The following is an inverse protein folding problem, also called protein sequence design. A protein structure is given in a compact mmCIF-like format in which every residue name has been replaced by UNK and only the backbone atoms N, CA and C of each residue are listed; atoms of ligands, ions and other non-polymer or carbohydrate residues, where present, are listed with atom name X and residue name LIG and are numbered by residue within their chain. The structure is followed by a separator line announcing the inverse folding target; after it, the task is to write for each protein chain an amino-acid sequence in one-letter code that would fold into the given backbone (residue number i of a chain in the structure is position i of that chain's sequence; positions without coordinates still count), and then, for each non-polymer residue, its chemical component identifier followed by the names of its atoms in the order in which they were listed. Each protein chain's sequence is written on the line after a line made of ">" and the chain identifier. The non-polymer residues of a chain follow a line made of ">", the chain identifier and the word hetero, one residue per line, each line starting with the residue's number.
data_IF_681889076247
#
_entry.id   IF_681889076247
#
_cell.length_a   1.000
_cell.length_b   1.000
_cell.length_c   1.000
_cell.angle_alpha   90.00
_cell.angle_beta   90.00
_cell.angle_gamma   90.00
#
_symmetry.space_group_name_H-M   'P 1'
#
loop_
_entity.id
_entity.type
_entity.pdbx_description
1 polymer ?
#
# COMPACT_ATOMS: atom_id res chain seq x y z
N UNK A 1 -22.55 14.19 -7.75
CA UNK A 1 -21.74 14.70 -7.06
C UNK A 1 -20.70 14.75 -8.77
N UNK A 2 -19.72 15.69 -8.73
CA UNK A 2 -18.50 16.12 -9.27
C UNK A 2 -17.47 15.48 -9.15
N UNK A 3 -16.78 14.35 -9.82
CA UNK A 3 -15.91 13.79 -9.39
C UNK A 3 -14.43 14.45 -10.64
N UNK A 4 -14.89 15.59 -10.81
CA UNK A 4 -13.12 15.89 -11.25
C UNK A 4 -11.98 16.16 -10.81
N UNK A 5 -11.91 16.04 -9.54
CA UNK A 5 -10.60 15.81 -8.86
C UNK A 5 -10.62 14.55 -8.25
N UNK A 6 -10.82 13.65 -8.88
CA UNK A 6 -10.71 12.00 -7.96
C UNK A 6 -10.21 11.59 -8.79
N UNK A 7 -8.83 10.32 -8.19
CA UNK A 7 -8.59 9.22 -9.68
C UNK A 7 -8.82 8.43 -9.01
N UNK A 8 -9.40 7.81 -10.01
CA UNK A 8 -9.71 6.30 -9.76
C UNK A 8 -8.55 5.44 -10.12
N UNK A 9 -8.48 4.41 -9.12
CA UNK A 9 -7.64 2.97 -9.20
C UNK A 9 -7.48 3.18 -10.76
N UNK A 10 -6.28 2.69 -11.78
CA UNK A 10 -6.57 2.11 -12.83
C UNK A 10 -5.31 0.89 -13.06
N UNK A 11 -6.25 -0.07 -12.69
CA UNK A 11 -5.44 -1.35 -12.93
C UNK A 11 -4.36 -2.14 -14.04
N UNK A 12 -4.68 -1.53 -15.39
CA UNK A 12 -4.06 -1.75 -16.55
C UNK A 12 -2.39 -0.44 -16.40
N UNK A 13 -2.69 0.19 -15.79
CA UNK A 13 -1.81 1.45 -15.23
C UNK A 13 -1.36 2.03 -13.90
N UNK A 14 -1.12 0.51 -12.98
CA UNK A 14 -0.77 0.72 -11.40
C UNK A 14 0.32 0.13 -11.01
N UNK A 15 0.97 0.65 -9.72
CA UNK A 15 2.04 0.09 -9.01
C UNK A 15 2.09 -2.02 -9.10
N UNK A 16 0.85 -2.42 -9.04
CA UNK A 16 0.66 -3.50 -9.72
C UNK A 16 1.69 -4.11 -11.10
N UNK A 17 1.13 -3.32 -11.94
CA UNK A 17 2.05 -3.43 -13.22
C UNK A 17 3.75 -3.36 -13.24
N UNK A 18 4.38 -2.52 -12.17
CA UNK A 18 5.71 -2.49 -12.03
C UNK A 18 6.06 -3.85 -11.33
N UNK A 19 6.00 -4.15 -10.32
CA UNK A 19 6.70 -5.60 -9.85
C UNK A 19 5.94 -6.81 -10.66
N UNK A 20 4.80 -6.83 -12.00
CA UNK A 20 4.69 -7.69 -12.89
C UNK A 20 6.05 -8.00 -13.97
N UNK A 21 6.38 -6.31 -13.92
CA UNK A 21 7.51 -6.77 -14.69
C UNK A 21 8.59 -7.27 -14.34
N UNK A 22 8.82 -7.16 -13.35
CA UNK A 22 9.97 -7.54 -12.32
C UNK A 22 10.05 -9.42 -12.39
N UNK A 23 8.55 -9.62 -11.83
CA UNK A 23 8.21 -10.96 -11.95
C UNK A 23 8.24 -11.76 -13.13
N UNK A 24 7.89 -10.66 -14.40
CA UNK A 24 8.51 -11.37 -16.00
C UNK A 24 9.72 -11.21 -16.16
N UNK A 25 10.40 -10.50 -15.83
CA UNK A 25 11.87 -10.28 -16.01
C UNK A 25 12.75 -11.49 -15.47
N UNK A 26 12.33 -12.37 -14.09
CA UNK A 26 12.81 -13.61 -13.24
C UNK A 26 11.69 -14.63 -14.35
N UNK A 27 11.43 -14.47 -14.64
CA UNK A 27 10.08 -15.75 -15.47
C UNK A 27 9.47 -16.57 -14.25
N UNK A 28 8.56 -15.91 -13.65
CA UNK A 28 7.32 -16.06 -13.05
C UNK A 28 6.27 -15.39 -13.75
N UNK A 29 5.77 -16.90 -13.83
CA UNK A 29 4.16 -16.41 -14.61
C UNK A 29 3.53 -15.30 -13.92
N UNK A 30 2.73 -14.50 -14.48
CA UNK A 30 1.74 -13.37 -14.01
C UNK A 30 0.90 -13.24 -14.89
N UNK A 31 -0.79 -13.00 -14.19
CA UNK A 31 -1.75 -12.95 -14.80
C UNK A 31 -2.15 -11.21 -15.23
N UNK A 32 -1.42 -10.44 -14.28
CA UNK A 32 -2.23 -9.21 -14.37
C UNK A 32 -0.68 -8.29 -15.39
N UNK A 33 -1.37 -7.93 -15.59
CA UNK A 33 -0.90 -6.68 -16.71
C UNK A 33 0.62 -5.91 -16.29
N UNK A 34 1.53 -6.14 -17.32
CA UNK A 34 2.97 -5.26 -16.83
C UNK A 34 3.19 -3.90 -17.41
N UNK A 35 4.12 -3.24 -17.33
CA UNK A 35 4.44 -2.06 -17.31
C UNK A 35 5.39 -2.13 -18.79
N UNK A 36 4.87 -1.28 -19.69
CA UNK A 36 5.32 -1.78 -20.56
C UNK A 36 6.51 -0.62 -20.86
N UNK A 37 6.56 0.35 -20.31
CA UNK A 37 8.32 1.09 -19.75
C UNK A 37 9.15 0.25 -19.29
N UNK A 38 8.63 -0.58 -17.96
CA UNK A 38 9.97 -1.36 -17.21
C UNK A 38 9.98 -2.20 -17.62
N UNK A 39 8.95 -3.14 -18.36
CA UNK A 39 9.43 -4.17 -19.78
C UNK A 39 10.59 -3.81 -20.38
N UNK A 40 10.00 -2.82 -21.28
CA UNK A 40 10.95 -2.24 -22.02
C UNK A 40 13.22 -1.98 -21.59
N UNK A 41 12.51 -1.06 -20.59
CA UNK A 41 14.01 -1.09 -19.66
C UNK A 41 14.69 -2.18 -19.05
N UNK A 42 13.96 -3.17 -18.70
CA UNK A 42 14.37 -4.87 -18.18
C UNK A 42 14.78 -5.40 -19.72
N UNK A 43 14.57 -6.01 -20.51
CA UNK A 43 14.63 -6.27 -21.76
C UNK A 43 16.29 -5.37 -22.37
N UNK A 44 16.75 -4.51 -22.08
CA UNK A 44 17.42 -3.88 -23.04
C UNK A 44 19.20 -4.40 -22.31
N UNK A 45 18.98 -5.11 -21.46
CA UNK A 45 20.12 -6.07 -20.95
C UNK A 45 20.17 -6.96 -20.08
N UNK A 46 20.84 -8.03 -19.61
CA UNK A 46 20.89 -8.69 -18.44
C UNK A 46 21.60 -7.84 -17.10
N UNK A 47 20.16 -8.05 -16.18
CA UNK A 47 21.11 -7.40 -15.14
C UNK A 47 21.42 -8.33 -13.69
N UNK A 48 22.78 -8.24 -13.29
CA UNK A 48 23.08 -9.01 -12.20
C UNK A 48 22.63 -8.67 -10.80
N UNK A 49 22.09 -7.31 -10.30
CA UNK A 49 21.47 -6.80 -9.45
C UNK A 49 20.04 -5.93 -9.77
N UNK A 50 19.24 -6.40 -9.72
CA UNK A 50 17.87 -5.52 -9.67
C UNK A 50 17.12 -5.29 -8.50
N UNK A 51 17.59 -4.15 -8.08
CA UNK A 51 17.23 -3.08 -7.11
C UNK A 51 15.57 -2.39 -7.05
N UNK A 52 14.85 -2.52 -6.20
CA UNK A 52 13.44 -2.26 -5.86
C UNK A 52 13.36 -1.79 -4.46
N UNK A 53 13.19 -0.26 -4.92
CA UNK A 53 13.79 0.78 -3.78
C UNK A 53 11.71 1.44 -3.61
N UNK A 54 11.15 1.13 -2.49
CA UNK A 54 10.00 1.85 -2.05
C UNK A 54 9.91 2.55 -1.26
N UNK A 55 9.97 3.98 -1.42
CA UNK A 55 9.67 4.99 -0.84
C UNK A 55 8.33 5.59 -0.36
N UNK A 56 8.02 5.39 0.92
CA UNK A 56 6.39 5.17 1.33
C UNK A 56 6.07 6.95 1.70
N UNK A 57 4.47 6.68 1.07
CA UNK A 57 4.04 8.37 0.77
C UNK A 57 4.87 8.62 -0.54
N UNK A 58 5.87 8.96 -0.87
CA UNK A 58 6.57 9.66 -1.97
C UNK A 58 5.95 9.83 -3.06
N UNK A 59 4.35 9.63 -2.95
CA UNK A 59 3.46 10.19 -4.32
C UNK A 59 3.90 11.34 -5.31
N UNK A 60 3.72 11.28 -6.70
CA UNK A 60 4.44 12.31 -7.79
C UNK A 60 4.19 13.62 -6.89
N UNK A 61 2.95 14.25 -7.03
CA UNK A 61 2.62 15.70 -6.39
C UNK A 61 3.70 15.69 -5.08
N UNK A 62 3.62 15.29 -4.16
CA UNK A 62 4.67 15.47 -3.44
C UNK A 62 6.03 15.47 -3.61
N UNK A 63 6.45 14.68 -4.61
CA UNK A 63 8.03 14.80 -5.04
C UNK A 63 7.82 16.02 -5.96
N UNK A 64 6.91 16.48 -6.94
CA UNK A 64 6.76 17.84 -7.43
C UNK A 64 6.78 18.81 -6.96
N UNK A 65 5.97 19.21 -5.65
CA UNK A 65 5.96 19.88 -5.12
C UNK A 65 7.33 20.31 -4.67
N UNK A 66 8.22 19.62 -4.15
CA UNK A 66 9.24 19.34 -3.04
C UNK A 66 10.57 19.62 -4.32
N UNK A 67 10.58 19.02 -5.18
CA UNK A 67 11.59 18.69 -5.71
C UNK A 67 11.50 18.25 -7.12
N UNK A 68 10.84 19.11 -8.00
CA UNK A 68 10.62 19.40 -9.53
C UNK A 68 11.87 18.64 -9.98
N UNK A 69 12.49 19.74 -10.15
CA UNK A 69 14.05 19.39 -10.92
C UNK A 69 15.05 18.72 -10.21
N UNK A 70 14.89 17.63 -9.30
CA UNK A 70 15.29 16.91 -8.32
C UNK A 70 16.19 15.60 -9.13
N UNK A 71 17.05 14.81 -8.63
CA UNK A 71 17.26 13.63 -9.30
C UNK A 71 16.05 12.77 -9.92
N UNK A 72 15.34 12.17 -8.82
CA UNK A 72 14.07 11.29 -9.03
C UNK A 72 12.82 11.85 -10.11
N UNK A 73 12.55 13.26 -9.78
CA UNK A 73 11.90 13.81 -11.50
C UNK A 73 12.80 13.68 -12.84
N UNK A 74 13.97 14.02 -12.52
CA UNK A 74 15.08 13.63 -14.15
C UNK A 74 15.00 12.40 -14.57
N UNK A 75 14.78 10.90 -13.47
CA UNK A 75 14.97 10.06 -14.01
C UNK A 75 13.74 9.52 -14.05
N UNK A 76 12.41 10.38 -13.83
CA UNK A 76 11.13 9.15 -13.61
C UNK A 76 10.99 9.12 -14.82
N UNK A 77 10.27 7.73 -15.21
CA UNK A 77 10.10 7.15 -16.48
C UNK A 77 8.86 6.97 -16.51
N UNK A 78 7.46 7.22 -15.67
CA UNK A 78 6.21 7.08 -15.68
C UNK A 78 5.48 7.28 -13.81
N UNK A 79 4.38 7.68 -14.51
CA UNK A 79 3.52 8.25 -13.44
C UNK A 79 1.90 7.29 -13.01
N UNK A 80 2.63 6.31 -12.64
CA UNK A 80 0.95 5.34 -12.28
C UNK A 80 0.22 5.69 -10.75
N UNK A 81 -0.92 4.69 -10.78
CA UNK A 81 -2.11 5.23 -9.94
C UNK A 81 -1.38 3.75 -8.58
N UNK A 82 -1.58 4.01 -7.54
CA UNK A 82 -1.56 3.10 -6.41
C UNK A 82 -2.63 2.35 -6.73
N UNK A 83 -2.58 1.37 -5.87
CA UNK A 83 -3.68 0.12 -6.00
C UNK A 83 -5.03 1.00 -4.71
N UNK A 84 -6.37 0.65 -4.94
CA UNK A 84 -7.14 0.86 -3.96
C UNK A 84 -7.11 -0.03 -2.47
N UNK A 85 -7.76 0.61 -1.43
CA UNK A 85 -7.21 1.31 -1.30
C UNK A 85 -6.07 2.06 -1.10
N UNK A 86 -5.54 3.03 -1.53
CA UNK A 86 -4.31 3.82 -1.78
C UNK A 86 -3.55 4.08 -0.03
N UNK A 87 -3.09 2.60 0.90
CA UNK A 87 -2.70 2.93 1.86
C UNK A 87 -1.79 1.73 1.96
N UNK A 88 -0.66 2.01 2.42
CA UNK A 88 0.68 1.24 3.21
C UNK A 88 0.57 -0.64 3.07
N UNK A 89 -0.62 -0.50 3.62
CA UNK A 89 -1.17 -2.22 3.77
C UNK A 89 -1.36 -2.85 2.54
N UNK A 90 -2.09 -2.02 1.79
CA UNK A 90 -2.91 -3.00 0.57
C UNK A 90 -1.66 -2.49 -0.79
N UNK A 91 -1.12 -1.64 -0.84
CA UNK A 91 0.42 -1.24 -1.58
C UNK A 91 1.42 -2.04 -1.52
N UNK A 92 2.07 -1.90 -0.38
CA UNK A 92 3.07 -3.39 0.26
C UNK A 92 2.92 -4.39 0.04
N UNK A 93 1.66 -4.73 0.49
CA UNK A 93 1.14 -6.39 0.16
C UNK A 93 1.04 -6.57 -1.60
N UNK A 94 0.83 -5.74 -2.44
CA UNK A 94 0.83 -5.87 -3.49
C UNK A 94 2.26 -5.98 -4.31
N UNK A 95 3.19 -5.32 -3.71
CA UNK A 95 4.75 -5.40 -4.02
C UNK A 95 4.82 -7.25 -3.91
N UNK A 96 4.82 -7.53 -2.50
CA UNK A 96 5.29 -8.65 -1.66
C UNK A 96 4.67 -9.65 -2.34
N UNK A 97 3.60 -9.55 -2.93
CA UNK A 97 3.02 -10.41 -3.09
C UNK A 97 2.66 -10.67 -5.30
N UNK A 98 2.75 -9.43 -6.06
CA UNK A 98 2.20 -9.41 -7.37
C UNK A 98 1.08 -9.48 -7.32
N UNK A 99 -0.01 -9.49 -6.46
CA UNK A 99 -1.29 -9.39 -6.21
C UNK A 99 -2.20 -8.35 -6.08
N UNK A 100 -3.33 -8.03 -6.78
CA UNK A 100 -3.95 -6.61 -6.42
C UNK A 100 -4.99 -7.19 -5.05
N UNK A 101 -5.28 -5.72 -4.02
CA UNK A 101 -6.10 -6.18 -2.97
C UNK A 101 -7.08 -7.45 -3.02
N UNK A 102 -7.94 -7.52 -4.33
CA UNK A 102 -9.32 -8.14 -4.17
C UNK A 102 -8.47 -9.92 -4.48
N UNK A 103 -7.35 -9.98 -4.51
CA UNK A 103 -6.64 -11.53 -4.72
C UNK A 103 -5.97 -12.00 -3.32
N UNK A 104 -5.31 -10.64 -2.47
CA UNK A 104 -4.75 -10.83 -1.23
C UNK A 104 -5.91 -10.92 -0.17
N UNK A 105 -6.50 -10.06 -0.59
CA UNK A 105 -7.63 -9.85 1.19
C UNK A 105 -6.90 -8.95 1.92
N UNK A 106 -5.67 -8.19 1.52
CA UNK A 106 -4.57 -7.12 2.56
C UNK A 106 -5.70 -5.71 2.34
N UNK A 107 -6.73 -5.16 2.43
CA UNK A 107 -7.55 -4.30 1.76
C UNK A 107 -7.30 -2.65 2.97
N UNK A 108 -6.70 -3.40 4.01
CA UNK A 108 -6.84 -1.54 5.11
C UNK A 108 -6.05 -1.98 5.87
N UNK A 109 -5.70 -0.53 6.80
CA UNK A 109 -4.91 -0.85 8.17
C UNK A 109 -5.83 -1.77 9.14
N UNK A 110 -7.06 -1.60 9.13
CA UNK A 110 -8.08 -2.65 9.96
C UNK A 110 -8.90 -3.26 9.34
N UNK A 111 -9.10 -4.83 9.44
CA UNK A 111 -9.79 -5.96 8.90
C UNK A 111 -10.69 -6.19 10.06
N UNK A 112 -11.77 -6.49 9.63
CA UNK A 112 -12.56 -6.85 10.77
C UNK A 112 -13.17 -8.53 10.26
N UNK A 113 -12.20 -9.19 11.54
CA UNK A 113 -12.46 -10.74 11.44
C UNK A 113 -13.66 -11.36 11.89
N UNK A 114 -14.78 -11.95 11.42
CA UNK A 114 -15.64 -12.59 12.06
C UNK A 114 -15.63 -13.54 12.84
N UNK A 115 -14.42 -14.39 12.52
CA UNK A 115 -14.45 -15.31 13.54
C UNK A 115 -13.61 -15.11 14.73
N UNK A 116 -12.93 -14.15 15.07
CA UNK A 116 -12.73 -13.64 16.21
C UNK A 116 -13.47 -12.60 16.73
N UNK A 117 -14.48 -12.45 16.21
CA UNK A 117 -15.51 -10.68 16.83
C UNK A 117 -14.89 -10.13 16.85
N UNK A 118 -13.44 -9.49 15.89
CA UNK A 118 -12.58 -8.32 16.39
C UNK A 118 -12.21 -7.47 14.82
N UNK A 119 -11.16 -6.65 14.78
CA UNK A 119 -10.55 -5.63 14.31
C UNK A 119 -9.22 -5.44 14.18
N UNK A 120 -8.51 -6.03 13.72
CA UNK A 120 -7.18 -6.08 13.73
C UNK A 120 -6.32 -5.63 12.75
N UNK A 121 -5.04 -4.89 13.37
CA UNK A 121 -4.42 -3.66 12.55
C UNK A 121 -3.48 -4.76 11.90
N UNK A 122 -3.42 -4.98 10.59
CA UNK A 122 -2.45 -5.75 9.24
C UNK A 122 -1.39 -5.50 9.52
N UNK A 123 -0.51 -4.34 10.22
CA UNK A 123 0.91 -4.61 10.14
C UNK A 123 1.63 -4.65 11.57
N UNK A 124 0.49 -3.43 12.60
CA UNK A 124 1.16 -3.84 14.26
C UNK A 124 0.63 -5.21 14.44
N UNK A 125 -0.14 -6.02 13.94
CA UNK A 125 -0.81 -7.18 14.79
C UNK A 125 -1.43 -7.08 16.28
N UNK A 126 -1.81 -5.92 16.41
CA UNK A 126 -2.77 -5.35 17.55
C UNK A 126 -4.55 -5.50 17.26
N UNK A 127 -5.17 -5.02 18.35
CA UNK A 127 -6.09 -5.41 18.08
C UNK A 127 -6.55 -3.89 18.15
N UNK A 128 -7.37 -3.33 17.18
CA UNK A 128 -7.55 -2.61 16.53
C UNK A 128 -8.58 -0.78 17.50
N UNK A 129 -9.35 -1.62 18.01
CA UNK A 129 -9.99 -0.55 19.07
C UNK A 129 -8.89 -0.24 19.97
N UNK A 130 -8.88 -1.60 21.18
CA UNK A 130 -8.42 -1.48 22.17
C UNK A 130 -6.31 -1.39 22.40
N UNK A 131 -6.00 -1.65 21.06
CA UNK A 131 -4.72 -1.22 20.46
C UNK A 131 -3.76 -2.28 21.65
N UNK A 132 -4.76 -3.09 22.14
CA UNK A 132 -3.90 -4.68 22.38
C UNK A 132 -3.23 -5.99 21.78
N UNK A 133 -2.10 -5.95 22.49
CA UNK A 133 -1.58 -7.16 21.53
C UNK A 133 -2.22 -8.62 21.46
N UNK A 134 -2.20 -9.23 20.48
CA UNK A 134 -3.04 -10.78 19.88
C UNK A 134 -2.03 -11.38 20.67
N UNK A 135 -2.29 -11.92 21.76
CA UNK A 135 -1.22 -13.11 22.16
C UNK A 135 -2.02 -14.23 21.94
N UNK A 136 -2.81 -14.65 21.12
CA UNK A 136 -2.90 -15.81 20.81
C UNK A 136 -2.59 -16.75 20.04
N UNK A 137 -1.66 -17.58 19.26
CA UNK A 137 -1.04 -17.84 18.39
C UNK A 137 -2.00 -18.61 17.43
N UNK A 138 -3.43 -18.89 18.11
CA UNK A 138 -4.69 -19.31 17.10
C UNK A 138 -5.14 -18.27 16.26
N UNK A 139 -5.10 -16.85 16.40
CA UNK A 139 -4.99 -15.89 15.82
C UNK A 139 -4.44 -15.38 15.02
N UNK A 140 -3.36 -15.74 14.30
CA UNK A 140 -2.89 -15.76 13.44
C UNK A 140 -3.36 -15.66 11.98
N UNK A 141 -3.69 -14.22 11.99
CA UNK A 141 -4.77 -14.08 10.50
C UNK A 141 -4.28 -14.03 9.35
N UNK A 142 -2.94 -13.64 9.55
CA UNK A 142 -1.74 -13.44 8.82
C UNK A 142 -1.25 -14.39 7.67
N UNK A 143 -1.07 -15.28 8.78
CA UNK A 143 -0.59 -16.94 8.13
C UNK A 143 -1.75 -17.66 7.70
N UNK A 144 -2.76 -17.66 8.47
CA UNK A 144 -3.81 -18.56 8.23
C UNK A 144 -4.91 -18.22 7.18
N UNK A 145 -5.50 -16.51 7.24
CA UNK A 145 -6.51 -16.58 6.50
C UNK A 145 -6.07 -15.64 5.23
N UNK A 146 -4.94 -14.65 5.50
CA UNK A 146 -4.60 -13.74 4.32
C UNK A 146 -3.28 -13.53 4.17
N UNK A 147 -2.50 -15.13 4.27
CA UNK A 147 -1.43 -15.45 3.76
C UNK A 147 -1.33 -15.57 1.85
N UNK A 148 0.03 -15.29 1.47
CA UNK A 148 0.00 -15.03 0.02
C UNK A 148 1.76 -15.79 0.30
N UNK A 149 1.95 -16.27 -0.95
CA UNK A 149 3.43 -16.53 -1.39
C UNK A 149 3.72 -15.16 -1.63
N UNK A 150 4.85 -15.05 -1.11
CA UNK A 150 5.80 -13.76 -1.30
C UNK A 150 6.43 -13.44 -2.83
N UNK A 151 6.81 -12.60 -3.20
CA UNK A 151 7.65 -12.66 -4.09
C UNK A 151 9.33 -13.12 -4.56
N UNK A 152 9.62 -12.77 -3.50
CA UNK A 152 10.86 -13.42 -2.98
C UNK A 152 10.81 -15.09 -3.46
N UNK A 153 10.30 -16.15 -2.79
CA UNK A 153 9.59 -16.79 -3.19
C UNK A 153 9.45 -17.56 -4.50
N UNK A 154 8.59 -16.50 -5.14
CA UNK A 154 7.81 -17.24 -6.42
C UNK A 154 9.63 -16.83 -7.47
N UNK A 155 10.41 -15.83 -7.19
CA UNK A 155 11.09 -15.66 -8.17
C UNK A 155 12.70 -16.82 -7.91
N UNK A 156 12.51 -17.09 -6.38
CA UNK A 156 13.94 -17.86 -6.71
C UNK A 156 13.37 -19.29 -6.80
N UNK A 157 12.05 -19.64 -6.72
CA UNK A 157 11.52 -21.01 -7.78
C UNK A 157 11.67 -20.76 -8.93
N UNK A 158 11.21 -19.66 -9.66
CA UNK A 158 11.38 -19.50 -11.14
C UNK A 158 12.98 -19.33 -11.70
N UNK A 159 13.76 -18.73 -10.62
CA UNK A 159 15.28 -18.32 -11.57
C UNK A 159 15.88 -18.64 -10.36
N UNK A 160 16.09 -19.87 -10.17
CA UNK A 160 17.26 -20.60 -8.77
C UNK A 160 18.51 -20.20 -8.29
N UNK A 161 19.03 -19.56 -9.91
CA UNK A 161 20.24 -18.83 -9.35
C UNK A 161 20.38 -17.47 -8.96
N UNK A 162 18.94 -16.87 -9.17
CA UNK A 162 18.82 -15.64 -8.13
C UNK A 162 18.94 -16.04 -6.78
N UNK A 163 19.14 -15.08 -5.88
CA UNK A 163 19.24 -14.52 -4.26
C UNK A 163 18.20 -13.33 -4.16
N UNK A 164 17.34 -13.70 -3.50
CA UNK A 164 16.40 -12.42 -3.66
C UNK A 164 16.68 -12.05 -1.77
N UNK A 165 16.17 -10.94 -1.49
CA UNK A 165 16.89 -10.41 -0.33
C UNK A 165 15.75 -9.34 -0.24
N UNK A 166 15.11 -9.37 1.33
CA UNK A 166 14.30 -7.70 1.61
C UNK A 166 15.58 -7.58 2.56
N UNK A 167 14.75 -6.13 2.66
CA UNK A 167 15.59 -4.75 3.16
C UNK A 167 14.66 -4.13 4.01
N UNK A 168 14.41 -3.94 5.24
CA UNK A 168 13.19 -3.46 5.92
C UNK A 168 13.35 -3.08 7.55
N UNK A 169 12.57 -2.08 7.77
CA UNK A 169 12.84 -1.63 9.15
C UNK A 169 12.81 -2.88 10.43
N UNK A 170 13.75 -3.37 11.59
CA UNK A 170 13.43 -4.37 12.40
C UNK A 170 11.95 -4.46 12.76
N UNK A 171 11.05 -3.68 12.81
CA UNK A 171 9.87 -4.26 13.13
C UNK A 171 9.04 -4.80 12.17
N UNK A 172 9.23 -4.25 11.05
CA UNK A 172 8.96 -5.46 9.76
C UNK A 172 8.22 -6.66 9.99
N UNK A 173 7.43 -7.54 9.17
CA UNK A 173 7.43 -9.01 9.13
C UNK A 173 8.40 -9.51 8.58
N UNK A 174 8.93 -10.63 7.92
CA UNK A 174 10.01 -11.21 7.50
C UNK A 174 9.54 -11.89 6.31
N UNK A 175 9.61 -11.99 4.56
CA UNK A 175 9.10 -12.07 4.27
C UNK A 175 10.41 -13.51 2.79
N UNK A 176 11.46 -12.62 2.89
CA UNK A 176 12.25 -13.49 1.87
C UNK A 176 12.82 -14.49 3.22
N UNK A 177 13.56 -15.54 2.97
CA UNK A 177 14.74 -15.80 3.47
C UNK A 177 16.03 -15.06 3.73
N UNK A 178 16.36 -14.02 3.24
CA UNK A 178 17.32 -13.09 3.21
C UNK A 178 16.83 -11.93 3.53
N UNK A 179 16.77 -11.87 4.81
CA UNK A 179 15.78 -10.45 5.12
C UNK A 179 16.90 -9.58 5.83
N UNK A 180 17.08 -8.35 5.96
CA UNK A 180 18.21 -7.77 6.53
C UNK A 180 17.57 -6.27 7.04
N UNK A 181 18.19 -6.23 8.68
CA UNK A 181 17.43 -4.85 8.92
C UNK A 181 18.00 -3.93 8.30
N UNK A 182 17.00 -2.72 8.30
CA UNK A 182 17.71 -1.27 7.73
C UNK A 182 16.57 -0.57 7.53
N UNK A 183 16.78 0.64 9.15
CA UNK A 183 15.53 1.50 9.87
C UNK A 183 15.85 2.72 9.27
N UNK A 184 16.83 2.82 8.20
CA UNK A 184 16.88 4.75 7.30
C UNK A 184 17.60 3.90 6.17
N UNK A 185 16.81 5.25 5.51
CA UNK A 185 17.74 5.43 4.06
C UNK A 185 19.02 5.16 3.88
N UNK A 186 20.08 5.26 5.25
CA UNK A 186 21.39 5.69 5.17
C UNK A 186 21.79 3.33 5.31
N UNK A 187 21.21 3.25 5.93
CA UNK A 187 21.11 1.52 6.50
C UNK A 187 20.62 1.08 4.88
N UNK A 188 19.69 1.13 4.80
CA UNK A 188 19.42 0.84 3.18
C UNK A 188 20.75 1.04 2.15
N UNK A 189 20.80 1.96 1.63
CA UNK A 189 22.01 1.96 0.96
C UNK A 189 23.68 1.46 1.12
N UNK A 190 23.66 1.71 2.61
CA UNK A 190 24.84 0.26 2.61
C UNK A 190 25.09 -0.59 2.92
N UNK A 191 23.31 -1.11 2.78
CA UNK A 191 23.61 -2.69 2.68
C UNK A 191 23.10 -3.05 0.88
N UNK A 192 22.68 -2.42 0.48
CA UNK A 192 22.69 -2.52 -1.14
C UNK A 192 24.16 -2.45 -1.79
N UNK A 193 24.89 -1.39 -1.35
CA UNK A 193 26.19 -1.14 -1.98
C UNK A 193 27.23 -2.81 -1.50
N UNK A 194 26.86 -3.18 -0.24
CA UNK A 194 27.78 -4.70 -0.16
C UNK A 194 26.75 -5.62 -0.25
N UNK A 195 25.49 -5.83 -0.97
CA UNK A 195 24.83 -6.79 -1.26
C UNK A 195 25.39 -6.33 -3.31
N UNK A 196 25.49 -5.28 -3.71
CA UNK A 196 26.17 -5.33 -5.13
C UNK A 196 27.61 -5.61 -5.44
N UNK A 197 28.37 -6.02 -4.29
CA UNK A 197 29.30 -6.00 -4.58
C UNK A 197 30.05 -7.53 -4.52
N UNK A 198 29.00 -8.16 -4.24
CA UNK A 198 29.31 -9.99 -4.05
C UNK A 198 28.63 -10.52 -5.76
N UNK A 199 28.93 -11.57 -6.27
CA UNK A 199 29.07 -11.49 -7.75
C UNK A 199 27.42 -12.83 -7.94
N UNK A 200 26.84 -13.16 -7.54
CA UNK A 200 25.51 -13.15 -7.58
C UNK A 200 24.84 -12.55 -7.85
N UNK A 201 23.39 -13.00 -8.71
CA UNK A 201 22.46 -12.91 -9.41
C UNK A 201 21.59 -12.41 -8.12
N UNK A 202 20.88 -11.02 -7.86
CA UNK A 202 20.31 -10.43 -7.09
C UNK A 202 18.93 -9.77 -7.64
N UNK A 203 18.07 -10.35 -6.95
CA UNK A 203 16.52 -9.25 -6.20
C UNK A 203 16.44 -8.90 -5.07
N UNK A 204 16.65 -7.32 -4.84
CA UNK A 204 16.99 -6.68 -3.76
C UNK A 204 15.50 -5.88 -3.66
N UNK A 205 14.35 -5.89 -2.79
CA UNK A 205 13.45 -4.96 -2.60
C UNK A 205 13.88 -4.68 -0.99
N UNK A 206 14.05 -3.14 -0.91
CA UNK A 206 14.02 -2.62 -0.10
C UNK A 206 13.17 -1.44 0.47
N UNK A 207 12.86 -1.03 1.46
CA UNK A 207 11.61 -0.22 2.46
C UNK A 207 12.00 0.88 3.19
N UNK A 208 11.64 1.97 2.69
CA UNK A 208 12.11 2.68 3.53
C UNK A 208 10.34 3.22 3.76
N UNK A 209 10.06 3.86 5.52
CA UNK A 209 8.69 4.32 5.91
C UNK A 209 8.83 5.32 5.83
N UNK A 210 9.62 5.94 5.59
CA UNK A 210 9.81 7.63 5.03
C UNK A 210 9.66 8.06 3.51
N UNK A 211 9.26 9.06 3.26
CA UNK A 211 9.19 9.91 4.33
C UNK A 211 7.31 10.00 5.14
N UNK A 212 6.45 8.96 5.04
CA UNK A 212 5.54 8.99 5.12
C UNK A 212 5.39 9.25 6.89
N UNK A 213 5.68 8.51 7.64
CA UNK A 213 5.81 8.92 9.12
C UNK A 213 6.49 10.24 9.16
N UNK A 214 7.00 11.15 8.60
CA UNK A 214 7.44 12.78 8.66
C UNK A 214 6.03 13.40 7.79
N UNK A 215 5.88 13.00 7.03
CA UNK A 215 4.58 13.51 6.31
C UNK A 215 3.35 13.47 7.16
N UNK A 216 3.21 12.26 8.03
CA UNK A 216 2.01 12.09 9.13
C UNK A 216 2.13 12.82 10.41
N UNK A 217 3.30 13.28 11.00
CA UNK A 217 3.88 13.97 11.84
C UNK A 217 3.83 15.80 11.79
N UNK A 218 3.97 16.00 10.67
CA UNK A 218 4.73 17.21 10.00
C UNK A 218 3.82 17.97 9.38
N UNK A 219 2.74 16.93 8.78
CA UNK A 219 2.40 17.57 7.33
C UNK A 219 3.56 17.60 5.73
N UNK A 220 2.27 17.81 4.62
CA UNK A 220 2.79 17.75 3.32
C UNK A 220 4.05 18.14 2.99
N UNK A 221 3.81 19.90 3.43
CA UNK A 221 4.36 21.30 2.84
C UNK A 221 5.54 21.53 4.13
N UNK A 222 6.03 20.78 5.19
CA UNK A 222 6.55 21.09 6.07
C UNK A 222 8.21 21.33 5.70
N UNK A 223 8.72 22.36 6.23
CA UNK A 223 10.23 21.62 6.20
C UNK A 223 10.94 20.81 6.40
N UNK A 224 10.82 19.93 7.29
CA UNK A 224 10.95 18.78 7.95
C UNK A 224 10.73 17.46 6.49
N UNK A 225 9.79 17.60 5.71
CA UNK A 225 9.73 16.72 4.84
C UNK A 225 10.43 16.91 3.59
N UNK A 226 10.23 18.23 3.19
CA UNK A 226 11.41 18.95 2.50
C UNK A 226 12.92 19.00 2.31
N UNK A 227 13.33 18.73 3.59
CA UNK A 227 14.58 18.56 3.77
C UNK A 227 15.09 17.08 3.71
N UNK A 228 14.44 16.58 4.91
CA UNK A 228 14.15 14.76 4.43
C UNK A 228 14.46 14.24 2.84
N UNK A 229 13.32 15.04 2.33
CA UNK A 229 13.17 14.15 0.54
C UNK A 229 14.45 14.96 -0.18
N UNK A 230 14.79 15.76 -0.33
CA UNK A 230 15.91 16.34 -0.61
C UNK A 230 17.06 15.32 -0.34
N UNK A 231 17.64 15.60 0.96
CA UNK A 231 18.74 14.68 1.64
C UNK A 231 18.74 13.17 1.09
N UNK A 232 17.46 12.57 0.86
CA UNK A 232 17.40 11.17 0.53
C UNK A 232 17.62 11.18 -1.25
N UNK A 233 17.06 12.31 -1.73
CA UNK A 233 17.33 12.30 -2.79
C UNK A 233 18.77 12.13 -3.22
N UNK A 234 19.37 13.58 -3.00
CA UNK A 234 21.32 13.55 -2.51
C UNK A 234 21.76 12.00 -2.62
N UNK A 235 21.63 11.56 -1.39
CA UNK A 235 21.84 10.31 -1.39
C UNK A 235 21.77 9.01 -2.33
N UNK A 236 20.99 8.76 -2.82
CA UNK A 236 20.69 8.06 -3.84
C UNK A 236 21.20 8.54 -4.85
N UNK A 237 21.75 9.52 -5.43
CA UNK A 237 22.14 10.11 -6.62
C UNK A 237 23.57 9.53 -6.46
N UNK A 238 24.30 10.26 -4.84
CA UNK A 238 25.36 9.38 -4.94
C UNK A 238 25.11 8.24 -4.90
N UNK A 239 24.57 7.44 -4.24
CA UNK A 239 24.67 5.53 -4.45
C UNK A 239 24.57 5.37 -6.13
N UNK A 240 24.24 5.96 -6.59
CA UNK A 240 24.39 5.52 -8.52
C UNK A 240 25.56 5.42 -9.35
N UNK A 241 25.87 6.65 -8.41
CA UNK A 241 27.60 6.77 -8.88
C UNK A 241 28.74 5.63 -8.47
N UNK A 242 28.15 5.12 -7.58
CA UNK A 242 29.06 3.71 -7.02
C UNK A 242 28.67 2.49 -7.65
N UNK A 243 27.65 2.18 -7.84
CA UNK A 243 26.79 0.71 -8.59
C UNK A 243 27.28 0.48 -9.69
N UNK A 244 27.40 -0.73 -9.94
CA UNK A 244 28.06 -1.24 -11.38
C UNK A 244 26.76 -1.38 -12.65
N UNK A 245 27.63 -1.44 -13.51
CA UNK A 245 26.45 -0.88 -14.74
C UNK A 245 25.84 -2.27 -15.21
N UNK A 246 25.75 -3.22 -13.97
CA UNK A 246 25.05 -4.54 -14.46
C UNK A 246 23.69 -4.24 -13.31
N UNK A 247 24.01 -3.21 -12.89
CA UNK A 247 23.16 -3.15 -11.97
C UNK A 247 21.63 -2.04 -12.44
N UNK A 248 20.39 -2.80 -11.86
CA UNK A 248 19.31 -1.52 -12.14
C UNK A 248 18.88 -1.23 -10.70
N UNK A 249 18.49 0.06 -10.78
CA UNK A 249 17.34 0.67 -9.38
C UNK A 249 16.29 1.32 -9.98
N UNK A 250 15.58 0.69 -9.61
CA UNK A 250 13.91 1.20 -9.97
C UNK A 250 13.36 1.54 -8.89
N UNK A 251 12.68 3.07 -8.28
CA UNK A 251 12.45 3.25 -7.22
C UNK A 251 10.75 3.84 -7.62
N UNK A 252 10.16 3.17 -6.35
CA UNK A 252 8.57 4.04 -6.55
C UNK A 252 8.11 4.23 -5.48
N UNK A 253 6.97 4.85 -5.08
CA UNK A 253 6.21 5.02 -3.99
C UNK A 253 4.92 4.14 -3.68
N UNK A 254 4.61 3.65 -2.83
CA UNK A 254 3.61 2.71 -2.24
C UNK A 254 1.99 3.86 -2.76
N UNK A 255 2.26 4.77 -2.00
CA UNK A 255 0.77 5.51 -2.24
C UNK A 255 1.73 7.57 -2.09
N UNK A 256 0.28 8.24 -1.97
CA UNK A 256 0.90 9.93 -1.86
C UNK A 256 0.13 10.20 -0.32
N UNK A 257 0.34 11.15 -0.12
CA UNK A 257 -0.03 11.91 0.95
C UNK A 257 -1.05 13.04 1.10
N UNK A 258 -1.68 13.31 1.81
CA UNK A 258 -2.69 14.46 1.91
C UNK A 258 -3.12 14.70 3.18
N UNK A 259 -3.07 16.32 3.49
CA UNK A 259 -3.18 16.66 4.70
C UNK A 259 -4.61 16.84 5.49
N UNK A 260 -5.09 16.26 6.01
CA UNK A 260 -6.09 16.60 6.20
C UNK A 260 -7.30 17.65 6.72
N UNK A 261 -8.25 18.49 6.32
CA UNK A 261 -8.98 19.59 6.78
C UNK A 261 -10.32 19.07 7.50
N UNK A 262 -10.53 18.14 7.67
CA UNK A 262 -11.73 17.77 8.90
C UNK A 262 -11.30 16.46 9.16
N UNK A 263 -11.39 15.92 10.85
CA UNK A 263 -11.87 15.33 11.00
C UNK A 263 -13.27 15.34 12.11
N UNK A 264 -14.20 13.73 11.44
CA UNK A 264 -15.01 13.82 12.06
C UNK A 264 -15.04 12.43 12.87
N UNK A 265 -15.59 12.06 13.82
CA UNK A 265 -16.28 11.18 14.82
C UNK A 265 -17.87 10.21 14.32
N UNK A 266 -17.73 9.65 14.10
CA UNK A 266 -19.46 8.42 14.08
C UNK A 266 -20.32 9.15 15.79
N UNK A 267 -19.14 9.43 16.76
CA UNK A 267 -19.93 9.48 18.15
C UNK A 267 -20.85 10.37 18.17
N UNK A 268 -20.48 11.72 17.56
CA UNK A 268 -21.35 12.92 17.20
C UNK A 268 -22.64 12.59 16.64
N UNK A 269 -23.24 11.75 15.92
CA UNK A 269 -23.75 11.01 14.89
C UNK A 269 -24.68 9.96 15.68
N UNK A 270 -25.54 9.68 17.06
CA UNK A 270 -26.12 8.77 17.46
C UNK A 270 -27.03 7.85 16.65
N UNK A 271 -27.17 8.80 15.67
CA UNK A 271 -28.51 8.64 14.66
C UNK A 271 -28.48 7.74 13.37
N UNK A 272 -26.56 7.95 12.84
CA UNK A 272 -26.10 6.72 12.19
C UNK A 272 -25.42 5.46 12.80
N UNK A 273 -25.15 5.43 14.00
CA UNK A 273 -24.93 4.71 15.36
C UNK A 273 -25.69 3.70 14.95
N UNK A 274 -26.93 3.99 15.65
CA UNK A 274 -28.17 3.33 15.64
C UNK A 274 -28.64 2.23 14.87
N UNK A 275 -28.21 2.12 13.15
CA UNK A 275 -28.33 1.70 12.33
C UNK A 275 -27.02 0.86 11.90
N UNK A 276 -25.74 0.77 12.62
CA UNK A 276 -24.73 -0.19 12.07
C UNK A 276 -24.88 -1.20 13.23
N UNK A 277 -24.45 -2.74 12.95
CA UNK A 277 -24.50 -3.82 13.67
C UNK A 277 -23.33 -3.57 14.59
N UNK A 278 -22.34 -3.11 13.71
CA UNK A 278 -20.81 -2.94 14.88
C UNK A 278 -20.17 -1.78 14.31
N UNK A 279 -19.25 -1.18 15.34
CA UNK A 279 -18.48 0.00 14.62
C UNK A 279 -17.80 0.33 13.10
N UNK A 280 -17.69 1.19 12.16
CA UNK A 280 -16.92 1.11 11.30
C UNK A 280 -15.82 0.37 11.32
N UNK A 281 -15.22 -0.11 10.04
CA UNK A 281 -14.04 -0.78 10.24
C UNK A 281 -13.18 -0.28 8.54
N UNK A 282 -11.99 -0.43 8.38
CA UNK A 282 -10.90 -0.37 7.20
C UNK A 282 -10.18 0.71 7.68
N UNK A 283 -10.17 1.91 6.75
CA UNK A 283 -9.54 3.09 7.03
C UNK A 283 -10.42 4.67 7.38
N UNK A 284 -10.22 5.33 8.11
CA UNK A 284 -10.49 6.76 7.98
C UNK A 284 -10.97 7.28 6.88
N UNK A 285 -10.66 7.36 5.49
CA UNK A 285 -11.09 7.74 4.06
C UNK A 285 -11.38 7.00 3.71
N UNK A 286 -11.63 5.35 3.88
CA UNK A 286 -12.20 3.91 3.84
C UNK A 286 -12.80 3.71 4.38
N UNK A 287 -13.89 3.49 4.92
CA UNK A 287 -14.90 3.36 5.70
C UNK A 287 -15.62 1.81 4.83
N UNK A 288 -15.83 1.30 5.95
CA UNK A 288 -16.56 -0.28 5.47
C UNK A 288 -17.85 -0.01 6.64
N UNK A 289 -19.27 -0.31 6.28
CA UNK A 289 -20.14 -0.44 7.41
C UNK A 289 -21.13 -1.32 6.98
N UNK A 290 -21.25 -2.12 8.38
CA UNK A 290 -22.13 -3.45 8.55
C UNK A 290 -23.63 -2.62 9.00
N UNK A 291 -24.51 -2.89 8.36
CA UNK A 291 -25.70 -2.37 8.89
C UNK A 291 -27.01 -3.51 8.72
N UNK A 292 -27.94 -2.82 9.98
CA UNK A 292 -28.64 -3.49 10.45
C UNK A 292 -29.94 -3.75 9.33
N UNK A 293 -30.38 -4.89 8.63
CA UNK A 293 -31.53 -5.08 7.32
C UNK A 293 -32.61 -3.90 7.31
N UNK A 294 -33.06 -3.79 8.54
CA UNK A 294 -34.02 -2.98 8.95
C UNK A 294 -34.05 -1.72 8.70
N UNK A 295 -32.42 -1.34 9.08
CA UNK A 295 -31.87 0.39 8.96
C UNK A 295 -31.25 0.59 7.73
N UNK A 296 -31.16 -0.19 6.65
CA UNK A 296 -30.51 0.00 5.61
C UNK A 296 -30.73 1.62 4.41
N UNK A 297 -32.20 1.87 4.53
CA UNK A 297 -32.43 2.90 3.71
C UNK A 297 -32.34 4.33 4.82
N UNK A 298 -32.90 4.14 5.99
CA UNK A 298 -32.26 4.90 6.72
C UNK A 298 -31.06 5.24 6.92
N UNK A 299 -29.99 4.46 7.29
CA UNK A 299 -28.63 4.83 7.16
C UNK A 299 -28.38 5.35 6.07
N UNK A 300 -28.70 5.07 4.34
CA UNK A 300 -28.38 5.72 3.56
C UNK A 300 -28.61 7.36 3.70
N UNK A 301 -29.81 7.53 3.66
CA UNK A 301 -30.65 8.85 4.09
C UNK A 301 -29.62 9.62 4.80
N UNK A 302 -29.97 8.91 6.29
CA UNK A 302 -29.12 9.71 7.48
C UNK A 302 -27.38 10.19 7.19
N UNK A 303 -26.51 9.05 6.70
CA UNK A 303 -25.05 10.07 5.74
C UNK A 303 -25.47 10.16 4.99
N UNK A 304 -26.40 10.28 4.02
CA UNK A 304 -26.11 11.13 2.93
C UNK A 304 -26.11 13.01 3.56
N UNK A 305 -27.33 12.90 4.40
CA UNK A 305 -27.74 13.78 4.82
C UNK A 305 -26.42 14.99 5.54
N UNK A 306 -25.62 14.00 6.06
CA UNK A 306 -24.43 14.34 6.98
C UNK A 306 -23.12 14.96 5.77
N UNK A 307 -22.67 13.60 5.23
CA UNK A 307 -21.28 13.96 4.68
C UNK A 307 -21.93 13.57 3.04
N UNK A 308 -22.58 13.74 2.37
CA UNK A 308 -22.68 13.60 0.96
C UNK A 308 -21.52 14.54 0.46
N UNK A 309 -21.44 16.06 1.17
CA UNK A 309 -20.43 16.99 0.29
C UNK A 309 -18.93 16.39 -0.09
N UNK A 310 -18.12 14.95 1.26
CA UNK A 310 -17.12 15.36 1.62
C UNK A 310 -16.82 13.51 1.25
N UNK A 311 -17.98 12.96 1.26
CA UNK A 311 -17.64 11.16 1.07
C UNK A 311 -19.01 10.40 -0.19
N UNK A 312 -18.34 9.80 -0.65
CA UNK A 312 -19.23 8.93 -1.71
C UNK A 312 -19.42 7.51 -1.31
N UNK A 313 -20.94 7.41 -0.77
CA UNK A 313 -21.60 6.31 -0.23
C UNK A 313 -21.99 5.48 -1.28
N UNK A 314 -21.69 4.03 -1.42
CA UNK A 314 -21.66 3.39 -2.01
C UNK A 314 -22.25 2.07 -1.86
N UNK A 315 -23.01 0.91 -2.21
CA UNK A 315 -23.25 -0.68 -2.15
C UNK A 315 -21.91 -1.21 -1.97
N UNK A 316 -21.82 -2.40 -1.23
CA UNK A 316 -20.77 -3.20 -2.11
C UNK A 316 -20.59 -3.65 -2.96
N UNK A 317 -22.02 -4.35 -3.47
CA UNK A 317 -22.37 -4.30 -4.85
C UNK A 317 -21.78 -3.36 -6.32
N UNK A 318 -21.68 -2.29 -6.01
CA UNK A 318 -21.18 -1.28 -6.77
C UNK A 318 -19.73 -1.27 -6.11
N UNK A 319 -19.12 -1.07 -4.95
CA UNK A 319 -18.04 -1.01 -4.69
C UNK A 319 -17.31 -2.23 -5.25
N UNK A 320 -17.63 -3.33 -5.60
CA UNK A 320 -16.50 -4.68 -5.91
C UNK A 320 -16.98 -5.14 -7.05
N UNK A 321 -18.47 -4.74 -7.67
CA UNK A 321 -18.85 -5.34 -8.77
C UNK A 321 -18.62 -4.33 -10.04
N UNK A 322 -19.19 -3.32 -9.90
CA UNK A 322 -19.48 -2.35 -10.53
C UNK A 322 -18.12 -1.53 -11.09
N UNK A 323 -17.12 -1.21 -10.04
CA UNK A 323 -16.05 0.10 -10.15
C UNK A 323 -14.70 -0.86 -9.50
N UNK A 324 -14.71 -2.22 -9.51
CA UNK A 324 -13.80 -2.46 -9.41
C UNK A 324 -12.55 -2.21 -7.95
N UNK A 325 -12.71 -1.77 -7.20
CA UNK A 325 -12.04 -0.85 -6.98
C UNK A 325 -10.74 -1.76 -6.17
N UNK A 326 -11.16 -2.92 -5.68
CA UNK A 326 -9.76 -3.57 -5.44
C UNK A 326 -8.84 -4.43 -6.31
N UNK A 327 -9.15 -4.45 -7.70
CA UNK A 327 -8.81 -4.77 -8.71
C UNK A 327 -9.62 -6.21 -9.20
N UNK A 328 -8.69 -7.21 -9.74
CA UNK A 328 -9.29 -7.75 -10.74
C UNK A 328 -8.72 -9.38 -10.18
N UNK A 329 -9.37 -10.53 -10.55
CA UNK A 329 -8.32 -11.89 -10.98
C UNK A 329 -9.31 -12.54 -9.81
N UNK A 330 -8.41 -13.57 -8.94
CA UNK A 330 -9.02 -14.44 -8.05
C UNK A 330 -9.85 -13.85 -6.91
N UNK A 331 -10.41 -13.68 -6.73
CA UNK A 331 -11.63 -12.90 -5.39
C UNK A 331 -11.20 -13.88 -4.37
N UNK A 332 -10.32 -13.04 -3.27
CA UNK A 332 -10.11 -13.55 -1.73
C UNK A 332 -11.68 -13.90 -0.55
N UNK A 333 -11.88 -15.26 -0.62
CA UNK A 333 -12.84 -15.33 0.06
C UNK A 333 -12.95 -14.66 0.90
N UNK A 334 -12.25 -13.69 1.78
CA UNK A 334 -12.76 -12.76 2.72
C UNK A 334 -12.89 -11.52 2.65
N UNK A 335 -12.89 -11.54 0.98
CA UNK A 335 -13.36 -9.67 0.54
C UNK A 335 -15.21 -9.72 0.95
N UNK A 336 -15.43 -10.96 1.25
CA UNK A 336 -17.66 -10.26 1.55
C UNK A 336 -17.39 -10.34 2.96
N UNK A 337 -16.87 -10.54 3.54
CA UNK A 337 -16.78 -10.31 4.75
C UNK A 337 -16.04 -9.26 5.85
N UNK A 338 -15.42 -9.01 4.94
CA UNK A 338 -14.24 -7.38 5.49
C UNK A 338 -15.40 -6.32 4.79
N UNK A 339 -15.91 -6.72 3.84
CA UNK A 339 -16.92 -5.07 3.02
C UNK A 339 -18.27 -5.16 3.51
N UNK A 340 -18.96 -4.48 4.37
CA UNK A 340 -20.09 -4.31 5.26
C UNK A 340 -21.44 -4.08 3.63
N UNK A 341 -22.25 -4.05 4.14
CA UNK A 341 -23.58 -3.53 3.37
C UNK A 341 -22.70 -1.98 2.33
N UNK A 342 -22.52 -1.32 3.25
CA UNK A 342 -22.02 -0.22 2.18
C UNK A 342 -20.67 0.40 2.88
N UNK A 343 -19.90 1.10 1.82
CA UNK A 343 -18.76 1.78 2.19
C UNK A 343 -18.87 3.45 1.63
N UNK A 344 -17.91 3.88 2.63
CA UNK A 344 -17.95 5.67 2.06
C UNK A 344 -16.08 5.69 1.45
N UNK A 345 -16.12 6.48 0.49
CA UNK A 345 -15.11 7.05 0.44
C UNK A 345 -14.41 8.36 0.68
N UNK A 346 -13.92 8.65 0.93
CA UNK A 346 -13.52 10.48 1.16
C UNK A 346 -13.12 10.76 -0.13
N UNK A 347 -13.53 12.07 -0.62
CA UNK A 347 -14.20 12.08 -1.82
C UNK A 347 -13.13 14.14 -2.02
N UNK A 348 -12.66 13.86 -0.44
CA UNK A 348 -12.01 15.66 -0.03
C UNK A 348 -10.66 15.55 0.73
N UNK A 349 -10.76 16.74 1.73
CA UNK A 349 -9.61 16.46 2.49
C UNK A 349 -9.82 16.05 3.96
N UNK A 350 -11.68 15.29 4.25
CA UNK A 350 -12.05 14.88 5.23
C UNK A 350 -12.07 13.56 5.50
N UNK A 351 -11.55 13.11 7.03
CA UNK A 351 -11.96 11.77 7.58
C UNK A 351 -12.40 11.40 8.56
N UNK A 352 -13.44 10.20 8.69
CA UNK A 352 -14.08 9.62 9.30
C UNK A 352 -13.30 8.88 10.57
N UNK A 353 -13.06 9.52 11.89
CA UNK A 353 -12.45 8.46 12.76
C UNK A 353 -12.75 7.36 13.15
N UNK A 354 -12.22 6.55 13.41
CA UNK A 354 -12.28 4.57 13.71
C UNK A 354 -11.77 5.18 15.15
N UNK A 355 -13.03 5.60 15.97
CA UNK A 355 -12.99 5.62 17.29
C UNK A 355 -13.19 4.66 17.91
N UNK A 356 -12.57 3.82 18.72
CA UNK A 356 -13.33 3.50 19.82
C UNK A 356 -13.70 4.14 21.28
N UNK A 357 -14.75 3.67 21.99
CA UNK A 357 -14.95 4.30 23.16
C UNK A 357 -14.18 4.65 24.24
#
# INVERSE_FOLDING_TARGET
>A
MNYKNIVFPNYDHCILGTISSILKYYNVETKHKTSEKIDAILNEREYRNVIFLVLDGLGEHILNDISKEGFLNKNKVDCVTSVYPSTTTAALTTYYSGCPPYETGWIAWSQYFKEYGRALDMFSHKESYLREEIKNPLMDVYKKVVNYESIFSKIEKASPIVKAYELEPEYAERRALRSINANNIDEIIMNINDLCKTPDKKFILAYSDNPDSLLHKFGVTSEEAKKFIKETEDKIEEMTKNISEDTILIISADHGHKDIQKAYTLLDYPEIQECLIMPASLECRFLSFFVKEEMKEKFVERFNKVFEKEFWLMSKEEFLNKYHFLGYGNKHYKIDDFIGNYVAISTSGSMIRLETF
#
